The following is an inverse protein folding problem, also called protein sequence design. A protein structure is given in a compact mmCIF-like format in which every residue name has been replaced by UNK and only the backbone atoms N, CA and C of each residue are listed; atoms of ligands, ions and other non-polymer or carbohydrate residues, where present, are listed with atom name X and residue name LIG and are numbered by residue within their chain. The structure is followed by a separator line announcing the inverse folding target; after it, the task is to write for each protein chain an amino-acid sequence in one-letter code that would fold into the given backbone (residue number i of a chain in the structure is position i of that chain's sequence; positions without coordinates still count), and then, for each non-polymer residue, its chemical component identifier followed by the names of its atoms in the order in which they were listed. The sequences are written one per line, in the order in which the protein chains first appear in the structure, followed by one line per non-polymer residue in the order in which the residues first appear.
data_IF_387321280126
#
_entry.id   IF_387321280126
#
_cell.length_a   1.000
_cell.length_b   1.000
_cell.length_c   1.000
_cell.angle_alpha   90.00
_cell.angle_beta   90.00
_cell.angle_gamma   90.00
#
_symmetry.space_group_name_H-M   'P 1'
#
loop_
_entity.id
_entity.type
_entity.pdbx_description
1 polymer ?
#
# COMPACT_ATOMS: atom_id res chain seq x y z
N UNK A 1 53.35 -0.32 -27.78
CA UNK A 1 52.34 -1.55 -27.48
C UNK A 1 51.63 -1.28 -26.42
N UNK A 2 50.49 -0.53 -26.75
CA UNK A 2 48.75 -1.26 -26.53
C UNK A 2 48.22 -1.82 -25.44
N UNK A 3 47.43 -1.25 -24.76
CA UNK A 3 46.77 -2.01 -24.54
C UNK A 3 46.38 -2.55 -23.04
N UNK A 4 45.72 -1.81 -21.65
CA UNK A 4 44.38 -2.14 -21.32
C UNK A 4 44.65 -2.35 -19.56
N UNK A 5 43.69 -1.93 -18.65
CA UNK A 5 42.42 -1.50 -18.98
C UNK A 5 42.28 -0.71 -17.75
N UNK A 6 41.28 -0.22 -18.18
CA UNK A 6 40.46 0.99 -17.37
C UNK A 6 39.35 0.70 -17.25
N UNK A 7 39.18 -0.25 -15.40
CA UNK A 7 38.25 -0.75 -14.93
C UNK A 7 37.33 -0.12 -14.55
N UNK A 8 36.89 0.90 -15.27
CA UNK A 8 35.37 1.70 -15.13
C UNK A 8 34.22 0.69 -14.15
N UNK A 9 34.64 0.08 -12.67
CA UNK A 9 33.59 -0.47 -12.02
C UNK A 9 31.86 0.13 -12.31
N UNK A 10 31.35 -0.16 -13.07
CA UNK A 10 29.87 0.48 -12.99
C UNK A 10 29.06 0.11 -11.68
N UNK A 11 29.14 1.06 -10.69
CA UNK A 11 28.43 1.15 -9.88
C UNK A 11 27.27 1.77 -10.51
N UNK A 12 26.52 0.23 -11.32
CA UNK A 12 25.37 0.44 -11.11
C UNK A 12 24.14 0.83 -9.54
N UNK A 13 23.45 2.36 -9.78
CA UNK A 13 22.98 2.68 -8.75
C UNK A 13 21.61 1.82 -8.91
N UNK A 14 21.61 2.03 -7.35
CA UNK A 14 20.78 0.93 -6.79
C UNK A 14 19.44 2.51 -6.60
N UNK A 15 19.17 3.12 -7.53
CA UNK A 15 18.29 4.07 -7.67
C UNK A 15 17.00 2.91 -7.46
N UNK A 16 16.07 2.94 -6.43
CA UNK A 16 14.97 2.54 -6.63
C UNK A 16 13.90 3.29 -7.74
N UNK A 17 13.47 2.46 -8.24
CA UNK A 17 12.02 3.37 -9.65
C UNK A 17 11.55 4.13 -9.16
N UNK A 18 11.83 5.01 -10.30
CA UNK A 18 11.11 6.45 -10.25
C UNK A 18 9.81 6.66 -9.68
N UNK A 19 8.77 7.41 -9.14
CA UNK A 19 8.04 7.90 -9.01
C UNK A 19 6.85 7.80 -10.36
N UNK A 20 5.42 7.17 -10.67
CA UNK A 20 4.71 7.63 -11.24
C UNK A 20 4.24 9.12 -11.52
N UNK A 21 4.29 9.23 -12.35
CA UNK A 21 3.42 11.00 -12.57
C UNK A 21 2.22 10.81 -11.95
N UNK A 22 1.95 12.01 -11.35
CA UNK A 22 0.81 12.29 -10.96
C UNK A 22 -0.57 12.36 -11.94
N UNK A 23 -0.85 12.80 -13.19
CA UNK A 23 -1.88 12.39 -13.55
C UNK A 23 -1.36 11.53 -14.38
N UNK A 24 -0.84 10.28 -14.33
CA UNK A 24 -1.00 8.93 -14.66
C UNK A 24 -2.03 7.96 -13.55
N UNK A 25 -2.18 8.55 -12.18
CA UNK A 25 -2.60 7.68 -11.39
C UNK A 25 -4.04 8.50 -10.33
N UNK A 26 -4.57 8.03 -9.77
CA UNK A 26 -5.24 8.79 -9.02
C UNK A 26 -5.52 7.72 -7.62
N UNK A 27 -5.59 8.45 -6.55
CA UNK A 27 -5.77 7.91 -4.88
C UNK A 27 -6.52 8.11 -4.57
N UNK A 28 -7.54 7.08 -4.03
CA UNK A 28 -8.92 7.59 -3.81
C UNK A 28 -9.14 6.83 -2.01
N UNK A 29 -9.19 7.25 -1.23
CA UNK A 29 -10.08 6.95 0.28
C UNK A 29 -11.50 6.49 0.40
N UNK A 30 -11.57 5.87 0.34
CA UNK A 30 -13.16 4.98 0.77
C UNK A 30 -13.27 4.88 2.12
N UNK A 31 -14.13 5.34 2.70
CA UNK A 31 -14.48 5.26 4.38
C UNK A 31 -15.92 4.88 4.69
N UNK A 32 -15.81 3.12 5.30
CA UNK A 32 -16.55 2.81 5.76
C UNK A 32 -16.75 2.38 6.74
N UNK A 33 -17.96 2.35 7.80
CA UNK A 33 -18.46 2.17 8.85
C UNK A 33 -18.43 0.51 9.06
N UNK A 34 -17.62 -0.16 9.44
CA UNK A 34 -17.78 -1.58 9.97
C UNK A 34 -17.92 -1.55 11.93
N UNK A 35 -18.61 -2.48 11.98
CA UNK A 35 -18.47 -3.28 13.48
C UNK A 35 -17.08 -4.08 13.36
N UNK A 36 -16.48 -3.70 14.50
CA UNK A 36 -15.09 -4.79 15.33
C UNK A 36 -15.64 -5.77 15.87
N UNK A 37 -15.39 -6.81 15.28
CA UNK A 37 -16.28 -8.47 15.85
C UNK A 37 -15.06 -8.98 16.71
N UNK A 38 -15.23 -8.93 18.58
CA UNK A 38 -14.61 -9.13 19.39
C UNK A 38 -14.56 -10.74 19.25
N UNK A 39 -13.83 -11.65 18.89
CA UNK A 39 -14.14 -13.03 19.63
C UNK A 39 -13.92 -13.14 20.50
N UNK A 40 -15.11 -12.79 20.93
CA UNK A 40 -15.32 -13.49 22.90
C UNK A 40 -15.09 -14.93 22.98
N UNK A 41 -13.62 -15.75 23.03
CA UNK A 41 -13.60 -16.80 23.33
C UNK A 41 -14.04 -17.18 24.92
N UNK A 42 -14.93 -16.80 25.31
CA UNK A 42 -15.41 -16.81 26.75
C UNK A 42 -15.42 -18.51 27.17
N UNK A 43 -14.20 -18.95 27.69
CA UNK A 43 -14.71 -20.11 28.67
C UNK A 43 -15.68 -19.43 29.83
N UNK A 44 -16.58 -19.74 29.99
CA UNK A 44 -17.79 -19.88 31.08
C UNK A 44 -16.97 -20.43 32.25
N UNK A 45 -16.34 -19.36 33.13
CA UNK A 45 -16.06 -20.24 34.79
C UNK A 45 -16.58 -19.16 35.74
N UNK A 46 -18.05 -19.04 36.16
CA UNK A 46 -18.56 -18.80 36.88
C UNK A 46 -19.56 -17.23 36.23
N UNK A 47 -20.72 -17.24 36.29
CA UNK A 47 -21.77 -16.55 36.97
C UNK A 47 -21.38 -15.26 37.14
N UNK A 48 -21.44 -14.23 35.89
CA UNK A 48 -21.53 -12.98 35.35
C UNK A 48 -22.06 -12.97 34.18
N UNK A 49 -23.28 -12.25 34.04
CA UNK A 49 -23.93 -11.85 32.75
C UNK A 49 -22.90 -11.34 31.68
N UNK A 50 -22.70 -11.96 30.59
CA UNK A 50 -21.73 -11.36 29.85
C UNK A 50 -22.41 -10.05 29.08
N UNK A 51 -21.18 -9.04 29.47
CA UNK A 51 -20.89 -7.87 29.03
C UNK A 51 -21.05 -7.92 27.41
N UNK A 52 -21.83 -7.86 26.30
CA UNK A 52 -21.91 -7.98 25.38
C UNK A 52 -20.86 -6.92 25.40
N UNK A 53 -19.61 -6.90 24.66
CA UNK A 53 -18.66 -5.90 24.29
C UNK A 53 -18.91 -5.98 22.75
N UNK A 54 -19.83 -5.02 22.52
CA UNK A 54 -20.48 -5.12 21.10
C UNK A 54 -19.37 -3.58 20.61
N UNK A 55 -18.71 -3.97 19.66
CA UNK A 55 -17.45 -3.20 19.63
C UNK A 55 -18.10 -1.84 18.32
N UNK A 56 -18.06 -0.69 18.71
CA UNK A 56 -18.58 -0.07 18.24
C UNK A 56 -18.43 0.45 16.52
N UNK A 57 -19.29 0.84 16.51
CA UNK A 57 -18.85 0.92 14.80
C UNK A 57 -17.80 1.63 14.26
N UNK A 58 -16.27 1.49 13.80
CA UNK A 58 -15.24 2.23 13.62
C UNK A 58 -15.31 2.58 11.99
N UNK A 59 -14.61 3.57 11.94
CA UNK A 59 -14.17 3.94 10.70
C UNK A 59 -13.06 3.08 10.08
N UNK A 60 -13.23 2.48 8.80
CA UNK A 60 -12.91 1.55 8.07
C UNK A 60 -12.03 1.67 6.54
N UNK A 61 -10.78 1.46 6.13
CA UNK A 61 -10.65 2.48 5.05
C UNK A 61 -10.05 1.31 3.99
N UNK A 62 -10.81 1.78 2.71
CA UNK A 62 -10.25 0.96 1.54
C UNK A 62 -9.66 2.10 0.60
N UNK A 63 -8.36 1.92 0.00
CA UNK A 63 -7.54 2.51 -0.44
C UNK A 63 -7.55 1.83 -1.92
N UNK A 64 -8.35 3.13 -2.91
CA UNK A 64 -8.73 2.66 -4.07
C UNK A 64 -7.09 3.38 -5.06
N UNK A 65 -6.25 2.55 -5.93
CA UNK A 65 -5.37 3.19 -6.62
C UNK A 65 -5.69 3.29 -7.95
N UNK A 66 -6.27 4.22 -8.81
CA UNK A 66 -6.88 4.22 -10.43
C UNK A 66 -5.51 4.57 -11.00
N UNK A 67 -5.47 3.51 -12.01
CA UNK A 67 -4.67 3.30 -13.06
C UNK A 67 -5.08 4.24 -14.19
N UNK A 68 -5.21 5.50 -14.60
CA UNK A 68 -5.34 6.66 -15.64
C UNK A 68 -4.42 6.67 -16.66
N UNK A 69 -3.26 6.12 -16.86
CA UNK A 69 -2.43 5.71 -17.97
C UNK A 69 -1.50 4.62 -17.38
N UNK A 70 -0.97 3.85 -18.68
CA UNK A 70 0.24 2.89 -18.45
C UNK A 70 1.20 3.33 -19.54
N UNK A 71 2.60 3.38 -19.18
CA UNK A 71 3.83 3.43 -19.45
C UNK A 71 4.14 2.10 -20.54
N UNK A 72 5.05 2.33 -21.76
CA UNK A 72 5.70 1.07 -22.25
C UNK A 72 5.92 0.40 -21.53
N UNK A 73 5.72 -1.22 -21.52
CA UNK A 73 6.57 -1.91 -21.10
C UNK A 73 5.88 -2.33 -19.19
N UNK A 74 4.95 -1.61 -18.83
CA UNK A 74 4.16 -1.87 -17.78
C UNK A 74 3.26 -2.82 -18.09
N UNK A 75 3.78 -3.92 -17.48
CA UNK A 75 2.52 -5.46 -18.34
C UNK A 75 1.83 -5.93 -16.81
N UNK A 76 2.51 -5.15 -15.43
CA UNK A 76 2.05 -6.06 -14.08
C UNK A 76 1.66 -4.65 -13.13
N UNK A 77 0.51 -4.61 -12.45
CA UNK A 77 0.48 -3.86 -10.88
C UNK A 77 0.96 -5.11 -9.63
N UNK A 78 1.88 -4.44 -8.87
CA UNK A 78 2.41 -5.47 -7.61
C UNK A 78 2.13 -4.36 -6.60
N UNK A 79 0.98 -4.64 -5.26
CA UNK A 79 1.24 -3.88 -4.20
C UNK A 79 1.95 -4.30 -2.97
N UNK A 80 3.16 -4.10 -2.64
CA UNK A 80 3.55 -4.78 -1.41
C UNK A 80 3.45 -3.74 -0.13
N UNK A 81 3.22 -4.18 1.47
CA UNK A 81 2.78 -3.48 2.27
C UNK A 81 4.35 -3.11 3.09
N UNK A 82 4.21 -2.60 3.93
CA UNK A 82 5.48 -2.19 4.63
C UNK A 82 6.90 -3.18 5.08
N UNK A 83 6.39 -4.56 4.92
CA UNK A 83 6.96 -5.69 5.18
C UNK A 83 7.12 -6.44 3.76
N UNK A 84 7.19 -6.10 2.42
CA UNK A 84 7.46 -6.37 1.27
C UNK A 84 6.68 -7.39 1.06
N UNK A 85 5.52 -7.52 1.67
CA UNK A 85 4.38 -8.68 1.96
C UNK A 85 3.65 -8.42 0.29
N UNK A 86 3.00 -9.25 -0.33
CA UNK A 86 2.40 -8.43 -1.99
C UNK A 86 1.16 -9.08 -1.49
N UNK A 87 0.68 -7.89 -1.29
CA UNK A 87 -1.16 -7.57 -1.09
C UNK A 87 -2.11 -7.56 -2.24
N UNK A 88 -1.83 -7.39 -3.33
CA UNK A 88 -2.21 -7.41 -4.54
C UNK A 88 -1.60 -7.21 -5.86
N UNK A 89 -2.03 -8.16 -6.35
CA UNK A 89 -1.24 -8.14 -8.08
C UNK A 89 -1.84 -9.17 -9.16
N UNK A 90 -1.75 -7.95 -9.95
CA UNK A 90 -2.26 -8.57 -11.60
C UNK A 90 -2.12 -7.93 -12.38
N UNK A 91 -2.24 -7.85 -13.75
CA UNK A 91 -2.23 -7.56 -15.42
C UNK A 91 -2.48 -5.87 -15.00
N UNK A 92 -1.74 -5.22 -15.23
CA UNK A 92 -1.89 -4.14 -15.72
C UNK A 92 -2.80 -3.15 -16.88
N UNK A 93 -3.99 -2.55 -16.45
CA UNK A 93 -4.97 -2.58 -17.37
C UNK A 93 -5.16 -0.42 -16.94
N UNK A 94 -5.14 0.02 -18.54
CA UNK A 94 -5.52 1.40 -18.28
C UNK A 94 -6.84 1.52 -17.90
N UNK A 95 -7.54 2.33 -16.84
CA UNK A 95 -8.43 2.14 -16.05
C UNK A 95 -9.10 1.40 -15.18
N UNK A 96 -7.82 0.54 -14.63
CA UNK A 96 -7.89 -0.46 -13.61
C UNK A 96 -8.06 -0.05 -12.23
N UNK A 97 -8.72 -0.60 -11.10
CA UNK A 97 -8.65 -0.17 -9.74
C UNK A 97 -8.39 -1.10 -8.97
N UNK A 98 -7.07 -0.62 -8.67
CA UNK A 98 -6.20 -1.78 -7.34
C UNK A 98 -6.95 -1.07 -5.85
N UNK A 99 -7.75 -2.20 -5.59
CA UNK A 99 -8.79 -2.03 -4.10
C UNK A 99 -7.72 -2.63 -3.04
N UNK A 100 -7.44 -2.09 -2.51
CA UNK A 100 -6.95 -2.65 -0.58
C UNK A 100 -7.38 -2.02 0.16
N UNK A 101 -7.62 -3.23 1.14
CA UNK A 101 -8.27 -3.33 2.32
C UNK A 101 -7.33 -3.29 3.25
N UNK A 102 -7.53 -2.11 3.96
CA UNK A 102 -6.31 -1.13 4.98
C UNK A 102 -6.99 -1.82 6.26
N UNK A 103 -8.01 -2.29 6.61
CA UNK A 103 -8.21 -1.66 7.69
C UNK A 103 -9.15 -1.05 8.69
N UNK A 104 -8.96 -0.78 10.10
CA UNK A 104 -9.39 -0.07 10.63
C UNK A 104 -8.31 1.18 10.87
N UNK A 105 -9.00 2.20 10.62
CA UNK A 105 -7.60 3.74 10.91
C UNK A 105 -7.13 4.00 12.23
N UNK A 106 -8.22 3.64 13.55
CA UNK A 106 -7.15 3.49 14.43
C UNK A 106 -6.03 2.37 14.94
N UNK A 107 -6.05 0.85 14.00
CA UNK A 107 -4.97 -0.12 13.74
C UNK A 107 -3.78 0.67 12.62
N UNK A 108 -3.98 1.46 11.55
CA UNK A 108 -3.30 2.15 11.08
C UNK A 108 -2.41 3.11 11.63
N UNK A 109 -3.01 3.89 12.51
CA UNK A 109 -2.85 4.99 13.25
C UNK A 109 -2.00 4.76 14.46
N UNK A 110 -2.00 3.19 15.28
CA UNK A 110 -1.33 2.44 15.79
C UNK A 110 -0.27 2.07 15.36
N UNK A 111 0.00 1.29 14.44
CA UNK A 111 0.73 0.85 13.63
C UNK A 111 0.72 -1.02 13.77
N UNK A 112 -0.39 -1.45 14.10
CA UNK A 112 -0.89 -2.50 14.08
C UNK A 112 -0.88 -3.38 12.66
N UNK A 113 -1.99 -2.30 11.82
CA UNK A 113 -2.34 -2.12 10.35
C UNK A 113 -0.62 -2.09 9.07
N UNK A 114 -0.10 -2.14 8.44
CA UNK A 114 0.93 -1.57 7.67
C UNK A 114 0.22 -0.24 7.49
N UNK A 115 1.51 0.97 7.78
CA UNK A 115 1.64 2.31 7.68
C UNK A 115 1.74 2.70 5.77
N UNK A 116 2.27 1.77 4.88
CA UNK A 116 3.59 2.15 3.89
C UNK A 116 3.14 1.18 2.68
N UNK A 117 2.59 1.48 1.69
CA UNK A 117 1.99 0.59 0.77
C UNK A 117 2.80 0.98 -0.58
N UNK A 118 3.73 0.08 -1.14
CA UNK A 118 4.29 0.52 -2.61
C UNK A 118 3.72 -0.11 -3.33
N UNK A 119 3.30 0.67 -4.71
CA UNK A 119 2.34 0.51 -5.70
C UNK A 119 3.64 0.23 -6.85
N UNK A 120 3.70 -0.76 -7.27
CA UNK A 120 5.02 -1.31 -8.33
C UNK A 120 4.60 -1.96 -9.79
N UNK A 121 5.02 -0.98 -10.89
CA UNK A 121 4.53 -1.07 -11.87
C UNK A 121 5.69 -1.78 -12.64
N UNK A 122 5.44 -2.95 -12.48
CA UNK A 122 6.55 -4.45 -13.15
C UNK A 122 6.64 -4.68 -14.59
N UNK A 123 7.87 -4.42 -15.24
CA UNK A 123 7.96 -5.33 -16.73
C UNK A 123 7.78 -6.54 -16.93
N UNK A 124 8.04 -7.35 -18.38
CA UNK A 124 7.98 -8.75 -18.33
C UNK A 124 9.58 -9.69 -18.12
N UNK A 125 10.61 -8.49 -17.80
CA UNK A 125 11.50 -8.99 -16.95
C UNK A 125 11.67 -8.98 -15.52
N UNK A 126 9.98 -8.62 -14.40
CA UNK A 126 10.32 -8.42 -13.60
C UNK A 126 10.99 -7.24 -12.82
N UNK A 127 11.21 -6.61 -13.76
CA UNK A 127 12.01 -5.15 -13.09
C UNK A 127 10.32 -3.91 -12.86
N UNK A 128 10.90 -3.58 -11.60
CA UNK A 128 9.83 -1.78 -11.38
C UNK A 128 10.44 -1.41 -11.92
N UNK A 129 9.06 -0.74 -13.14
CA UNK A 129 9.79 0.54 -14.22
C UNK A 129 9.22 1.70 -13.67
N UNK A 130 8.07 1.56 -12.62
CA UNK A 130 7.56 3.11 -12.31
C UNK A 130 7.43 2.86 -10.73
N UNK A 131 6.37 4.00 -9.63
CA UNK A 131 6.02 2.91 -8.15
C UNK A 131 5.48 4.35 -7.87
N UNK A 132 4.51 3.69 -7.21
CA UNK A 132 3.52 4.94 -6.26
C UNK A 132 4.09 4.63 -4.57
N UNK A 133 3.97 5.54 -4.00
CA UNK A 133 4.26 5.35 -2.42
C UNK A 133 3.05 5.76 -1.39
N UNK A 134 2.61 5.09 -1.09
CA UNK A 134 1.58 5.62 0.11
C UNK A 134 1.73 5.49 0.90
N UNK A 135 1.89 6.24 2.13
CA UNK A 135 2.32 6.33 3.29
C UNK A 135 1.04 7.49 4.56
N UNK A 136 0.93 6.50 5.75
CA UNK A 136 0.24 7.08 6.82
C UNK A 136 1.33 7.16 7.93
N UNK A 137 0.83 8.37 8.67
CA UNK A 137 2.13 8.94 9.63
C UNK A 137 1.28 8.45 11.28
N UNK A 138 1.45 8.55 12.33
CA UNK A 138 0.98 8.18 12.63
C UNK A 138 -0.12 8.69 13.43
N UNK A 139 -0.32 9.98 13.37
CA UNK A 139 -1.26 10.96 13.64
C UNK A 139 -2.15 11.05 12.41
N UNK A 140 -2.10 10.23 11.81
CA UNK A 140 -3.05 9.54 10.21
C UNK A 140 -2.87 10.69 9.30
N UNK A 141 -1.99 11.32 9.20
CA UNK A 141 -1.78 12.09 8.28
C UNK A 141 -1.25 11.42 6.95
N UNK A 142 -2.07 11.23 5.77
CA UNK A 142 -1.63 10.34 4.35
C UNK A 142 -0.73 11.18 3.55
N UNK A 143 0.17 10.50 2.66
CA UNK A 143 1.39 11.07 1.65
C UNK A 143 1.12 9.92 0.39
N UNK A 144 1.51 10.74 -0.53
CA UNK A 144 1.33 9.96 -1.46
C UNK A 144 2.56 10.84 -2.43
N UNK A 145 3.40 9.82 -2.76
CA UNK A 145 5.14 10.03 -3.49
C UNK A 145 5.45 11.13 -2.24
N UNK A 146 5.49 11.04 -1.05
CA UNK A 146 5.96 12.04 -0.12
C UNK A 146 5.12 13.35 -0.06
N UNK A 147 4.42 13.47 -0.79
CA UNK A 147 3.47 14.88 -1.02
C UNK A 147 2.53 14.56 -0.02
N UNK A 148 1.95 15.43 0.92
CA UNK A 148 0.52 15.72 2.24
C UNK A 148 -0.64 15.65 1.28
N UNK A 149 -1.54 14.72 1.25
CA UNK A 149 -2.60 14.73 0.63
C UNK A 149 -4.09 14.68 1.73
N UNK A 150 -3.98 14.15 2.62
CA UNK A 150 -5.17 14.67 3.92
C UNK A 150 -4.77 14.16 5.14
N UNK A 151 -5.85 13.83 5.48
CA UNK A 151 -5.23 12.98 6.98
C UNK A 151 -6.97 11.90 7.33
N UNK A 152 -6.38 10.72 7.74
CA UNK A 152 -8.02 9.64 8.23
C UNK A 152 -7.63 9.84 9.63
#
# INVERSE_FOLDING_TARGET
MKIAILLISVFCFQQSAPFKPNDQFAINLDFQFKTRYVNSSVVEVGGNEPRSTTGGVLPYLILNVNVLKLEAGEIRVRVEDSRGQVVFSRKAENGMIAKLDLGFTDDIKDGVSSRQYEVNFVSKEKTTLSRILIAFEADGTYLVNGEKRGKI
#
